data_IF_755907227785
#
_entry.id   IF_755907227785
#
_cell.length_a   1.000
_cell.length_b   1.000
_cell.length_c   1.000
_cell.angle_alpha   90.00
_cell.angle_beta   90.00
_cell.angle_gamma   90.00
#
_symmetry.space_group_name_H-M   'P 1'
#
loop_
_entity.id
_entity.type
_entity.pdbx_description
1 polymer ?
#
# COMPACT_ATOMS: atom_id res chain seq x y z
N UNK A 1 3.21 10.96 5.98
CA UNK A 1 3.86 9.47 6.56
C UNK A 1 3.70 7.90 5.92
N UNK A 2 4.72 7.31 5.65
CA UNK A 2 3.42 5.87 4.98
C UNK A 2 4.99 4.82 6.17
N UNK A 3 4.01 3.76 5.44
CA UNK A 3 5.27 2.33 6.30
C UNK A 3 4.98 1.57 5.37
N UNK A 4 5.91 0.62 5.24
CA UNK A 4 6.28 -0.45 4.56
C UNK A 4 6.40 -1.26 5.15
N UNK A 5 5.45 -2.52 4.98
CA UNK A 5 6.16 -4.30 5.45
C UNK A 5 6.76 -5.20 4.09
N UNK A 6 7.19 -5.50 4.22
CA UNK A 6 7.76 -6.96 3.22
C UNK A 6 9.17 -7.37 3.60
N UNK A 7 8.97 -8.99 3.27
CA UNK A 7 10.14 -9.57 3.30
C UNK A 7 11.39 -9.26 2.56
N UNK A 8 11.72 -7.92 2.05
CA UNK A 8 12.77 -7.62 1.17
C UNK A 8 12.85 -8.72 -0.17
N UNK A 9 11.80 -9.67 -0.29
CA UNK A 9 12.09 -10.14 -1.23
C UNK A 9 10.75 -10.02 -2.17
N UNK A 10 10.07 -10.84 -2.75
CA UNK A 10 9.20 -10.57 -3.56
C UNK A 10 7.48 -10.36 -3.59
N UNK A 11 7.72 -9.53 -2.08
CA UNK A 11 6.54 -9.24 -1.51
C UNK A 11 6.88 -7.58 -0.72
N UNK A 12 5.47 -7.16 -1.04
CA UNK A 12 5.61 -5.77 -0.22
C UNK A 12 3.89 -5.18 0.34
N UNK A 13 3.77 -4.62 1.20
CA UNK A 13 2.30 -4.02 1.51
C UNK A 13 2.64 -2.41 2.10
N UNK A 14 2.15 -1.70 1.48
CA UNK A 14 2.31 -0.08 2.50
C UNK A 14 0.94 -0.62 3.44
N UNK A 15 1.64 -0.60 4.89
CA UNK A 15 0.42 -0.80 5.40
C UNK A 15 -0.28 0.49 6.25
N UNK A 16 0.13 1.80 6.00
CA UNK A 16 -0.39 2.67 6.28
C UNK A 16 0.15 3.91 5.24
N UNK A 17 -0.58 5.30 5.16
CA UNK A 17 -0.03 6.13 4.47
C UNK A 17 -0.99 7.56 5.00
N UNK A 18 -0.06 8.56 5.26
CA UNK A 18 -1.12 10.05 6.02
C UNK A 18 -0.84 11.04 5.65
N UNK A 19 -1.57 11.84 5.15
CA UNK A 19 -1.03 13.23 5.20
C UNK A 19 -1.99 14.41 5.93
N UNK A 20 -1.63 15.16 6.98
CA UNK A 20 -2.66 15.45 8.04
C UNK A 20 -3.07 16.72 7.17
N UNK A 21 -4.36 16.79 7.88
CA UNK A 21 -5.75 17.54 6.83
C UNK A 21 -5.32 18.86 6.21
N UNK A 22 -4.77 19.83 6.86
CA UNK A 22 -4.10 20.90 6.83
C UNK A 22 -3.08 21.07 5.27
N UNK A 23 -2.65 20.04 4.75
CA UNK A 23 -1.49 19.79 3.99
C UNK A 23 -2.07 18.98 2.85
N UNK A 24 -3.43 18.31 3.17
CA UNK A 24 -4.43 17.51 2.26
C UNK A 24 -4.50 18.08 0.66
N UNK A 25 -4.77 17.57 -0.37
CA UNK A 25 -5.10 18.10 -1.54
C UNK A 25 -3.72 19.35 -2.10
N UNK A 26 -2.69 19.22 -1.91
CA UNK A 26 -1.72 19.37 -2.32
C UNK A 26 -0.25 18.80 -3.18
N UNK A 27 -0.85 17.42 -3.41
CA UNK A 27 -0.10 16.41 -4.11
C UNK A 27 0.47 15.48 -2.92
N UNK A 28 0.98 16.03 -1.77
CA UNK A 28 1.54 15.44 -0.51
C UNK A 28 1.65 13.76 -0.59
N UNK A 29 -0.23 13.59 -0.69
CA UNK A 29 -0.02 12.12 -0.89
C UNK A 29 0.58 11.23 -1.98
N UNK A 30 0.45 12.01 -3.13
CA UNK A 30 1.61 10.91 -4.53
C UNK A 30 2.84 11.31 -4.10
N UNK A 31 3.37 12.10 -3.80
CA UNK A 31 5.09 12.47 -3.38
C UNK A 31 5.38 11.20 -2.40
N UNK A 32 4.34 10.80 -1.02
CA UNK A 32 4.46 10.08 0.33
C UNK A 32 4.66 8.44 -0.82
N UNK A 33 3.12 8.44 -1.66
CA UNK A 33 3.80 7.54 -2.41
C UNK A 33 4.73 7.12 -2.94
N UNK A 34 4.66 7.52 -3.83
CA UNK A 34 6.29 7.92 -4.71
C UNK A 34 7.28 7.54 -4.69
N UNK A 35 7.67 8.06 -2.65
CA UNK A 35 8.75 8.08 -2.18
C UNK A 35 8.76 6.09 -1.57
N UNK A 36 7.82 6.10 -0.99
CA UNK A 36 7.86 4.63 -1.04
C UNK A 36 7.76 3.61 -1.94
N UNK A 37 7.49 3.62 -3.17
CA UNK A 37 7.73 2.95 -4.32
C UNK A 37 9.17 3.12 -4.29
N UNK A 38 9.85 3.81 -4.64
CA UNK A 38 11.28 4.26 -5.31
C UNK A 38 12.05 3.25 -3.86
N UNK A 39 11.89 3.59 -2.51
CA UNK A 39 12.36 2.20 -1.62
C UNK A 39 11.97 0.95 -1.80
N UNK A 40 10.59 0.70 -1.86
CA UNK A 40 10.16 -0.81 -2.44
C UNK A 40 11.00 -1.17 -4.09
N UNK A 41 11.29 -0.24 -4.46
CA UNK A 41 11.95 -0.41 -6.23
C UNK A 41 13.80 -0.97 -5.61
N UNK A 42 14.25 -0.59 -4.36
CA UNK A 42 15.84 0.02 -4.36
C UNK A 42 16.09 -1.63 -3.66
N UNK A 43 14.75 -2.07 -2.75
CA UNK A 43 15.34 -3.50 -2.38
C UNK A 43 14.85 -4.65 -2.73
N UNK A 44 13.72 -4.76 -3.71
CA UNK A 44 13.36 -5.83 -4.23
C UNK A 44 14.00 -6.24 -5.25
N UNK A 45 14.18 -8.15 -5.77
CA UNK A 45 15.04 -8.71 -6.34
C UNK A 45 14.99 -7.60 -7.94
N UNK A 46 16.00 -7.16 -8.12
CA UNK A 46 16.01 -6.70 -10.21
C UNK A 46 15.97 -7.52 -11.30
N UNK A 47 16.11 -9.22 -10.53
CA UNK A 47 16.19 -10.39 -11.16
C UNK A 47 14.85 -10.72 -12.16
N UNK A 48 13.93 -9.89 -12.41
CA UNK A 48 13.05 -9.81 -13.07
C UNK A 48 11.90 -10.67 -12.20
N UNK A 49 12.30 -11.54 -10.84
CA UNK A 49 11.21 -12.02 -10.39
C UNK A 49 9.83 -10.90 -9.84
N UNK A 50 8.89 -11.62 -10.13
CA UNK A 50 7.31 -10.46 -10.43
C UNK A 50 7.48 -10.58 -8.23
N UNK A 51 7.89 -8.92 -8.58
CA UNK A 51 7.35 -7.93 -6.82
C UNK A 51 6.22 -7.65 -6.98
N UNK A 52 5.40 -8.48 -5.77
CA UNK A 52 3.43 -7.45 -6.11
C UNK A 52 3.54 -6.63 -4.41
N UNK A 53 3.58 -5.66 -4.88
CA UNK A 53 2.67 -4.78 -3.86
C UNK A 53 1.74 -4.32 -3.32
N UNK A 54 1.01 -4.70 -2.63
CA UNK A 54 -0.59 -4.48 -2.03
C UNK A 54 -0.66 -3.33 -0.82
N UNK A 55 -1.87 -2.89 -0.60
CA UNK A 55 -2.47 -2.29 0.01
C UNK A 55 -3.75 -1.93 0.50
N UNK A 56 -4.21 -1.64 1.42
CA UNK A 56 -6.07 -1.37 1.52
C UNK A 56 -6.01 -0.16 1.24
N UNK A 57 -7.19 0.19 0.14
CA UNK A 57 -7.55 1.66 0.03
C UNK A 57 -9.05 1.53 0.45
N UNK A 58 -8.84 2.91 1.39
CA UNK A 58 -10.36 3.65 1.58
C UNK A 58 -10.93 3.80 0.08
N UNK A 59 -11.99 4.72 -0.02
CA UNK A 59 -12.64 5.21 -1.18
C UNK A 59 -12.00 6.41 -1.40
N UNK A 60 -11.76 7.30 -1.10
CA UNK A 60 -11.47 8.44 -1.45
C UNK A 60 -9.68 8.15 -1.79
N UNK A 61 -8.88 7.61 -1.16
CA UNK A 61 -7.64 6.65 -1.31
C UNK A 61 -7.56 6.05 -2.96
N UNK A 62 -8.77 5.41 -3.69
CA UNK A 62 -8.71 4.75 -4.49
C UNK A 62 -8.01 5.58 -5.64
N UNK A 63 -8.40 6.84 -6.15
CA UNK A 63 -7.74 7.49 -6.87
C UNK A 63 -6.59 7.18 -6.97
N UNK A 64 -6.35 7.93 -5.94
CA UNK A 64 -4.70 7.79 -5.93
C UNK A 64 -3.60 6.86 -6.61
N UNK A 65 -4.15 5.85 -5.81
CA UNK A 65 -3.49 4.50 -6.04
C UNK A 65 -3.71 3.74 -7.88
N UNK A 66 -4.73 3.90 -7.98
CA UNK A 66 -5.54 3.50 -9.37
C UNK A 66 -4.37 5.01 -10.10
N UNK A 67 -4.27 5.92 -10.11
CA UNK A 67 -3.38 6.98 -11.15
C UNK A 67 -2.00 6.62 -10.57
N UNK A 68 -1.52 5.98 -9.80
CA UNK A 68 0.17 4.92 -9.53
C UNK A 68 0.09 3.79 -10.00
N UNK A 69 -0.66 3.31 -10.69
CA UNK A 69 -0.75 2.05 -11.48
C UNK A 69 -1.11 0.40 -10.70
N UNK A 70 -1.81 1.19 -9.58
CA UNK A 70 -2.29 0.10 -8.28
C UNK A 70 -3.91 -0.66 -9.17
N UNK A 71 -3.78 -1.82 -9.76
CA UNK A 71 -5.18 -2.38 -10.02
C UNK A 71 -5.99 -2.69 -8.82
N UNK A 72 -7.62 -3.12 -8.86
CA UNK A 72 -8.16 -3.29 -7.90
C UNK A 72 -8.09 -5.14 -8.00
N UNK A 73 -7.50 -5.65 -7.13
CA UNK A 73 -6.99 -7.28 -6.83
C UNK A 73 -8.02 -7.86 -6.18
N UNK A 74 -9.52 -7.40 -6.22
CA UNK A 74 -10.71 -8.07 -5.95
C UNK A 74 -11.37 -9.09 -7.03
N UNK A 75 -11.18 -9.81 -7.42
CA UNK A 75 -11.98 -10.77 -8.56
C UNK A 75 -13.31 -11.16 -7.66
N UNK A 76 -14.32 -10.70 -8.63
CA UNK A 76 -15.61 -10.88 -7.91
C UNK A 76 -15.37 -12.20 -7.49
N UNK A 77 -15.98 -12.17 -6.26
CA UNK A 77 -15.63 -13.80 -5.21
C UNK A 77 -14.64 -13.89 -4.14
N UNK A 78 -13.59 -12.92 -4.38
CA UNK A 78 -12.69 -12.85 -3.65
C UNK A 78 -12.88 -12.07 -2.20
N UNK A 79 -12.65 -12.16 -1.25
CA UNK A 79 -12.38 -11.34 -0.18
C UNK A 79 -11.29 -10.83 0.54
N UNK A 80 -10.95 -10.05 1.20
CA UNK A 80 -9.55 -10.05 2.25
C UNK A 80 -10.22 -10.13 3.42
N UNK A 81 -9.34 -11.18 3.94
CA UNK A 81 -9.66 -11.54 5.72
C UNK A 81 -8.63 -11.10 6.51
N UNK A 82 -9.13 -10.81 7.58
CA UNK A 82 -8.22 -10.49 8.85
C UNK A 82 -8.86 -11.09 9.74
N UNK A 83 -7.73 -11.93 10.50
CA UNK A 83 -7.97 -12.18 12.22
C UNK A 83 -7.85 -11.53 13.21
N UNK A 84 -8.20 -11.16 13.78
CA UNK A 84 -7.97 -9.94 15.48
C UNK A 84 -6.92 -11.17 16.23
N UNK A 85 -5.90 -10.62 16.51
CA UNK A 85 -5.40 -11.76 17.59
C UNK A 85 -5.53 -10.71 18.90
N UNK A 86 -6.07 -11.81 20.02
CA UNK A 86 -6.11 -10.25 21.40
C UNK A 86 -6.88 -9.66 21.52
N UNK A 87 -8.10 -9.41 20.80
CA UNK A 87 -9.56 -8.65 21.36
C UNK A 87 -10.98 -9.53 21.30
N UNK A 88 -10.19 -10.49 22.77
CA UNK A 88 -11.03 -11.28 23.66
C UNK A 88 -11.62 -9.67 24.34
N UNK A 89 -12.60 -9.36 24.37
CA UNK A 89 -13.74 -8.84 24.79
C UNK A 89 -13.44 -9.03 26.21
N UNK A 90 -12.50 -8.60 27.63
CA UNK A 90 -12.73 -8.56 29.40
C UNK A 90 -14.44 -8.07 28.76
#
# INVERSE_FOLDING_TARGET
MGRIIGDGGWYFHIADMAVLPEHQRKGLGDAVLKHLMGHIKTHAPQDGTGTYVTLFADPPGRKLYAKNGFVETTPAGQMGLMMPLGWERS
#
